data_IF_140669261898
#
_entry.id   IF_140669261898
#
_cell.length_a   1.000
_cell.length_b   1.000
_cell.length_c   1.000
_cell.angle_alpha   90.00
_cell.angle_beta   90.00
_cell.angle_gamma   90.00
#
_symmetry.space_group_name_H-M   'P 1'
#
loop_
_entity.id
_entity.type
_entity.pdbx_description
1 polymer ?
#
# COMPACT_ATOMS: atom_id res chain seq x y z
N UNK A 1 -12.84 2.02 3.36
CA UNK A 1 -12.56 0.68 3.27
C UNK A 1 -11.79 -0.43 3.98
N UNK A 2 -10.91 0.23 4.08
CA UNK A 2 -9.90 -0.59 4.96
C UNK A 2 -10.58 -1.43 6.17
N UNK A 3 -10.94 0.34 7.18
CA UNK A 3 -11.99 -0.63 8.28
C UNK A 3 -13.10 -1.41 8.09
N UNK A 4 -13.68 -1.21 7.07
CA UNK A 4 -14.71 -2.40 7.05
C UNK A 4 -14.17 -4.04 6.94
N UNK A 5 -13.03 -4.42 6.10
CA UNK A 5 -12.15 -5.36 5.73
C UNK A 5 -11.78 -5.73 7.17
N UNK A 6 -11.13 -4.67 7.58
CA UNK A 6 -10.58 -5.09 9.31
C UNK A 6 -11.82 -6.10 9.85
N UNK A 7 -13.06 -5.53 9.65
CA UNK A 7 -14.23 -5.94 10.61
C UNK A 7 -14.48 -6.92 9.93
N UNK A 8 -14.00 -7.65 8.66
CA UNK A 8 -15.07 -8.54 7.90
C UNK A 8 -14.46 -9.59 8.58
N UNK A 9 -15.15 -10.55 9.06
CA UNK A 9 -15.03 -12.08 10.05
C UNK A 9 -13.66 -12.02 10.91
N UNK A 10 -14.11 -10.90 11.34
CA UNK A 10 -13.04 -10.31 12.71
C UNK A 10 -12.70 -11.83 13.60
N UNK A 11 -13.87 -12.34 13.64
CA UNK A 11 -14.25 -13.97 14.75
C UNK A 11 -13.17 -14.98 13.75
N UNK A 12 -13.13 -14.83 12.83
CA UNK A 12 -12.53 -16.00 12.08
C UNK A 12 -10.83 -15.81 11.79
N UNK A 13 -10.43 -14.33 11.96
CA UNK A 13 -9.41 -13.86 12.02
C UNK A 13 -8.67 -13.78 13.76
N UNK A 14 -9.44 -13.81 14.27
CA UNK A 14 -9.53 -13.83 15.91
C UNK A 14 -9.21 -14.96 16.36
N UNK A 15 -10.00 -16.33 15.67
CA UNK A 15 -9.17 -17.84 15.64
C UNK A 15 -7.93 -17.96 15.39
N UNK A 16 -7.82 -17.31 14.27
CA UNK A 16 -6.22 -17.57 14.11
C UNK A 16 -5.43 -16.38 14.50
N UNK A 17 -5.30 -16.03 15.33
CA UNK A 17 -4.34 -14.97 16.08
C UNK A 17 -4.02 -14.17 15.32
N UNK A 18 -4.58 -13.72 14.57
CA UNK A 18 -3.80 -12.50 13.44
C UNK A 18 -4.76 -11.36 13.70
N UNK A 19 -5.78 -11.36 13.89
CA UNK A 19 -6.87 -9.99 13.91
C UNK A 19 -6.41 -8.81 14.34
N UNK A 20 -6.34 -7.58 13.68
CA UNK A 20 -6.15 -6.11 14.20
C UNK A 20 -6.61 -5.99 15.73
N UNK A 21 -5.78 -5.26 16.69
CA UNK A 21 -6.18 -5.46 18.03
C UNK A 21 -7.01 -4.34 18.49
N UNK A 22 -7.63 -4.26 19.78
CA UNK A 22 -8.89 -3.38 19.64
C UNK A 22 -9.87 -3.10 19.04
N UNK A 23 -10.66 -4.44 18.15
CA UNK A 23 -11.59 -4.38 17.35
C UNK A 23 -11.36 -3.46 16.35
N UNK A 24 -9.81 -3.27 15.65
CA UNK A 24 -9.39 -2.54 14.78
C UNK A 24 -9.66 -1.65 14.80
N UNK A 25 -9.37 -0.88 16.08
CA UNK A 25 -8.83 1.02 16.20
C UNK A 25 -7.52 0.50 15.97
N UNK A 26 -7.10 1.45 14.92
CA UNK A 26 -5.68 2.46 14.53
C UNK A 26 -5.60 3.15 15.60
N UNK A 27 -4.04 3.43 16.05
CA UNK A 27 -3.59 4.76 17.12
C UNK A 27 -2.80 5.91 15.67
N UNK A 28 -2.66 6.91 16.21
CA UNK A 28 -2.50 7.63 15.38
C UNK A 28 -0.94 7.80 14.43
N UNK A 29 -0.39 7.16 15.04
CA UNK A 29 0.68 6.66 14.55
C UNK A 29 0.59 5.95 13.03
N UNK A 30 -0.64 5.13 13.40
CA UNK A 30 -1.03 4.03 12.08
C UNK A 30 -1.73 5.05 10.63
N UNK A 31 -2.35 6.04 11.36
CA UNK A 31 -2.83 6.92 10.64
C UNK A 31 -1.99 7.68 9.55
N UNK A 32 -0.76 8.36 10.63
CA UNK A 32 0.43 9.26 10.29
C UNK A 32 1.11 7.94 8.91
N UNK A 33 1.50 7.22 9.32
CA UNK A 33 2.62 6.34 8.67
C UNK A 33 1.54 5.95 7.03
N UNK A 34 0.40 5.77 7.23
CA UNK A 34 -0.31 4.88 5.99
C UNK A 34 -0.81 6.75 4.93
N UNK A 35 -0.82 7.80 6.07
CA UNK A 35 -1.66 9.23 5.23
C UNK A 35 -0.38 10.36 5.09
N UNK A 36 0.39 10.00 5.70
CA UNK A 36 1.46 11.31 6.08
C UNK A 36 1.93 11.89 4.82
N UNK A 37 2.81 10.51 3.96
CA UNK A 37 2.47 11.33 2.34
C UNK A 37 1.94 11.86 1.38
N UNK A 38 0.86 11.00 1.61
CA UNK A 38 -0.61 11.89 0.60
C UNK A 38 -0.67 12.95 0.96
N UNK A 39 -0.90 13.26 2.40
CA UNK A 39 -1.27 14.60 2.91
C UNK A 39 -0.08 15.70 2.54
N UNK A 40 1.14 15.38 2.60
CA UNK A 40 2.45 16.25 2.28
C UNK A 40 2.11 16.14 0.90
N UNK A 41 1.79 15.41 0.01
CA UNK A 41 1.89 15.80 -1.74
C UNK A 41 0.93 16.45 -2.49
N UNK A 42 -0.35 16.21 -1.27
CA UNK A 42 -1.63 17.18 -1.51
C UNK A 42 -1.44 18.94 -0.96
N UNK A 43 -0.70 18.92 0.07
CA UNK A 43 -0.18 20.56 0.40
C UNK A 43 0.82 20.74 -0.49
N UNK A 44 2.13 20.00 -1.07
CA UNK A 44 2.96 20.66 -2.03
C UNK A 44 2.38 21.09 -3.19
N UNK A 45 1.39 20.63 -4.01
CA UNK A 45 0.54 20.82 -5.00
C UNK A 45 -0.01 22.03 -4.59
N UNK A 46 -1.02 22.16 -3.60
CA UNK A 46 -1.71 23.10 -3.21
C UNK A 46 -0.52 24.66 -2.98
N UNK A 47 0.37 24.29 -2.28
CA UNK A 47 1.43 25.55 -2.21
C UNK A 47 1.80 25.89 -3.47
N UNK A 48 1.84 24.83 -4.50
CA UNK A 48 2.87 24.94 -6.00
C UNK A 48 1.74 25.84 -6.94
N UNK A 49 0.97 25.47 -6.64
CA UNK A 49 -0.32 25.97 -7.49
C UNK A 49 -0.31 27.45 -6.76
N UNK A 50 -0.47 27.98 -5.64
CA UNK A 50 -0.88 29.42 -5.26
C UNK A 50 0.36 30.20 -5.58
N UNK A 51 1.84 29.15 -5.96
CA UNK A 51 3.03 29.92 -6.08
C UNK A 51 3.12 30.40 -7.77
N UNK A 52 2.41 29.36 -8.46
CA UNK A 52 2.78 28.83 -9.46
C UNK A 52 1.24 28.68 -10.03
N UNK A 53 0.58 29.61 -10.64
CA UNK A 53 -1.22 29.46 -11.05
C UNK A 53 -1.13 28.54 -12.45
N UNK A 54 -0.19 28.83 -13.05
CA UNK A 54 -0.16 28.50 -14.57
C UNK A 54 0.25 26.88 -14.65
N UNK A 55 0.89 26.92 -13.41
CA UNK A 55 1.88 25.26 -13.74
C UNK A 55 1.38 23.94 -13.27
N UNK A 56 1.52 23.48 -14.53
CA UNK A 56 1.10 21.55 -14.08
C UNK A 56 2.17 21.29 -12.90
N UNK A 57 1.36 20.43 -11.73
CA UNK A 57 1.83 20.04 -10.82
C UNK A 57 1.04 18.48 -10.41
N UNK A 58 0.36 18.06 -11.64
CA UNK A 58 -0.24 16.83 -11.67
C UNK A 58 0.58 15.59 -10.90
N UNK A 59 2.00 15.28 -11.44
CA UNK A 59 2.71 14.53 -11.07
C UNK A 59 2.40 14.46 -9.10
N UNK A 60 2.01 15.36 -8.44
CA UNK A 60 2.02 15.33 -7.27
C UNK A 60 0.33 14.57 -7.31
N UNK A 61 -0.32 14.85 -7.57
CA UNK A 61 -2.00 13.70 -7.48
C UNK A 61 -1.85 12.36 -7.83
N UNK A 62 -0.52 12.12 -8.99
CA UNK A 62 -0.35 10.78 -9.23
C UNK A 62 0.43 9.99 -8.26
N UNK A 63 1.56 10.75 -7.66
CA UNK A 63 2.10 10.05 -6.27
C UNK A 63 0.47 9.96 -4.90
N UNK A 64 -0.14 10.93 -5.32
CA UNK A 64 -1.31 11.09 -4.47
C UNK A 64 -1.91 9.50 -4.19
N UNK A 65 -2.05 9.50 -5.45
CA UNK A 65 -3.00 7.79 -5.88
C UNK A 65 -2.09 7.11 -5.34
N UNK A 66 -1.17 7.25 -5.76
CA UNK A 66 -0.32 5.68 -5.71
C UNK A 66 0.05 5.47 -4.33
N UNK A 67 0.01 6.64 -3.41
CA UNK A 67 0.63 6.13 -1.93
C UNK A 67 -0.96 6.09 -1.10
N UNK A 68 -2.08 6.72 -1.71
CA UNK A 68 -3.43 5.83 -1.61
C UNK A 68 -3.87 4.40 -1.53
N UNK A 69 -3.69 4.48 -2.74
CA UNK A 69 -3.65 2.61 -3.47
C UNK A 69 -2.76 2.11 -2.71
N UNK A 70 -1.02 2.31 -2.19
CA UNK A 70 -0.61 1.42 -1.55
C UNK A 70 -1.38 1.44 -0.29
N UNK A 71 -1.30 1.81 0.47
CA UNK A 71 -1.62 2.02 2.06
C UNK A 71 -3.43 1.14 1.45
N UNK A 72 -4.09 1.30 0.56
CA UNK A 72 -5.32 0.51 0.71
C UNK A 72 -4.97 -0.73 0.35
N UNK A 73 -4.10 -1.22 -0.55
CA UNK A 73 -3.64 -2.59 -0.96
C UNK A 73 -3.16 -2.86 0.03
N UNK A 74 -2.09 -2.97 1.20
CA UNK A 74 -1.57 -3.18 1.72
C UNK A 74 -2.49 -3.68 2.77
N UNK A 75 -3.68 -2.81 3.12
CA UNK A 75 -4.49 -3.29 4.61
C UNK A 75 -5.14 -4.58 4.02
N UNK A 76 -6.09 -4.27 2.60
CA UNK A 76 -6.70 -5.82 1.91
C UNK A 76 -6.38 -6.32 1.79
N UNK A 77 -4.61 -6.83 1.28
CA UNK A 77 -4.00 -7.96 1.16
C UNK A 77 -3.54 -8.67 2.51
N UNK A 78 -3.56 -8.14 3.67
CA UNK A 78 -3.52 -8.38 4.77
C UNK A 78 -5.06 -8.89 4.96
N UNK A 79 -5.96 -8.26 5.39
CA UNK A 79 -7.17 -8.64 5.70
C UNK A 79 -8.09 -9.60 4.88
N UNK A 80 -7.62 -9.84 3.75
CA UNK A 80 -8.46 -10.82 2.67
C UNK A 80 -7.46 -11.83 2.67
N UNK A 81 -6.22 -11.91 2.51
CA UNK A 81 -5.32 -12.87 2.63
C UNK A 81 -5.40 -13.43 3.77
N UNK A 82 -5.91 -13.05 5.03
CA UNK A 82 -6.10 -14.05 6.49
C UNK A 82 -7.35 -15.20 6.08
N UNK A 83 -7.79 -14.88 4.93
CA UNK A 83 -8.77 -15.46 5.08
C UNK A 83 -9.09 -16.68 3.84
N UNK A 84 -7.68 -16.82 3.08
CA UNK A 84 -7.00 -17.70 2.27
C UNK A 84 -7.08 -19.01 2.71
N UNK A 85 -7.76 -20.38 2.42
CA UNK A 85 -7.92 -21.79 3.14
C UNK A 85 -6.53 -21.99 3.03
N UNK A 86 -5.43 -21.78 2.38
CA UNK A 86 -4.16 -22.25 2.11
C UNK A 86 -3.40 -21.78 2.98
N UNK A 87 -1.96 -22.49 3.16
CA UNK A 87 -0.73 -21.73 3.95
C UNK A 87 -0.33 -20.41 3.28
N UNK A 88 -0.05 -19.36 3.56
CA UNK A 88 0.64 -18.17 3.34
C UNK A 88 2.20 -18.99 3.09
N UNK A 89 2.56 -18.25 2.00
CA UNK A 89 4.29 -18.08 1.80
C UNK A 89 4.95 -17.36 2.08
N UNK A 90 6.52 -17.18 2.63
CA UNK A 90 7.30 -15.94 2.76
C UNK A 90 7.75 -15.51 1.01
N UNK A 91 7.22 -14.13 1.06
CA UNK A 91 7.81 -13.37 -0.06
C UNK A 91 9.52 -13.53 -0.85
N UNK A 92 10.06 -13.65 0.45
CA UNK A 92 11.70 -13.81 0.30
C UNK A 92 11.91 -14.94 -0.16
N UNK A 93 11.52 -16.42 0.23
CA UNK A 93 11.13 -17.78 -0.65
C UNK A 93 9.99 -18.35 -0.59
N UNK A 94 9.63 -18.28 -1.61
CA UNK A 94 7.84 -18.39 -2.31
C UNK A 94 7.47 -19.82 -1.68
N UNK A 95 9.32 -21.03 -1.39
CA UNK A 95 8.96 -22.37 -1.23
C UNK A 95 8.26 -22.67 0.22
N UNK A 96 9.12 -21.86 1.03
CA UNK A 96 8.47 -21.96 2.46
C UNK A 96 7.31 -21.22 2.78
N UNK A 97 6.70 -21.87 3.73
CA UNK A 97 5.14 -22.06 3.86
C UNK A 97 5.42 -21.54 5.18
N UNK A 98 4.46 -20.61 5.61
CA UNK A 98 4.44 -19.63 7.24
C UNK A 98 2.98 -19.72 7.39
N UNK A 99 2.80 -19.51 8.88
CA UNK A 99 1.81 -19.35 9.78
C UNK A 99 0.72 -17.57 8.91
N UNK A 100 -0.73 -18.13 9.51
CA UNK A 100 -1.18 -17.16 9.11
C UNK A 100 -0.54 -15.53 9.95
N UNK A 101 -0.55 -14.30 9.41
CA UNK A 101 -0.22 -12.90 9.56
C UNK A 101 1.14 -12.91 10.06
N UNK A 102 2.29 -14.01 9.96
CA UNK A 102 3.40 -13.37 9.29
C UNK A 102 3.86 -12.20 8.50
N UNK A 103 4.83 -11.39 9.02
CA UNK A 103 5.11 -10.90 8.11
C UNK A 103 6.05 -11.09 6.82
N UNK A 104 5.52 -10.46 5.72
CA UNK A 104 6.25 -10.48 4.45
C UNK A 104 5.52 -11.92 3.70
N UNK A 105 4.28 -12.77 4.45
CA UNK A 105 3.63 -13.62 4.12
C UNK A 105 2.29 -13.48 3.24
N UNK A 106 2.59 -14.09 1.97
CA UNK A 106 1.72 -13.64 1.24
C UNK A 106 0.93 -15.08 0.98
N UNK A 107 -0.19 -14.40 0.28
CA UNK A 107 -1.55 -15.19 -0.27
C UNK A 107 -1.87 -15.12 -1.94
N UNK A 108 -2.82 -16.06 -2.37
CA UNK A 108 -3.11 -15.86 -3.82
C UNK A 108 -4.13 -14.85 -3.89
N UNK A 109 -5.02 -14.97 -2.70
CA UNK A 109 -6.09 -13.98 -2.30
C UNK A 109 -5.79 -12.74 -1.70
N UNK A 110 -4.58 -12.67 -1.16
CA UNK A 110 -4.23 -11.56 -1.10
C UNK A 110 -3.65 -10.51 -2.25
N UNK A 111 -3.07 -11.32 -2.98
CA UNK A 111 -2.46 -10.79 -3.83
C UNK A 111 -3.98 -10.16 -5.01
N UNK A 112 -4.31 -10.75 -5.17
CA UNK A 112 -6.05 -10.94 -5.97
C UNK A 112 -6.65 -9.20 -5.39
N UNK A 113 -6.43 -9.05 -4.10
CA UNK A 113 -6.81 -7.96 -2.95
C UNK A 113 -5.89 -6.61 -3.16
N UNK A 114 -4.37 -6.68 -3.41
CA UNK A 114 -4.10 -5.66 -4.06
C UNK A 114 -4.56 -5.23 -5.42
N UNK A 115 -4.49 -6.23 -6.32
CA UNK A 115 -4.73 -5.70 -7.94
C UNK A 115 -6.44 -4.79 -7.90
N UNK A 116 -7.00 -5.72 -6.89
CA UNK A 116 -8.76 -4.79 -6.89
C UNK A 116 -8.67 -3.87 -6.20
N UNK A 117 -7.74 -3.62 -5.39
CA UNK A 117 -7.23 -2.05 -4.35
C UNK A 117 -6.93 -1.21 -5.24
N UNK A 118 -5.84 -1.32 -6.12
CA UNK A 118 -5.37 -0.55 -7.34
C UNK A 118 -6.85 0.12 -8.08
N UNK A 119 -7.46 -1.20 -8.85
CA UNK A 119 -8.72 -0.63 -9.69
C UNK A 119 -9.10 0.07 -8.95
N UNK A 120 -10.06 0.05 -7.60
CA UNK A 120 -10.87 0.36 -7.28
C UNK A 120 -10.14 1.56 -6.76
N UNK A 121 -9.31 2.28 -6.41
CA UNK A 121 -8.55 3.77 -6.54
C UNK A 121 -8.03 4.73 -7.33
N UNK A 122 -7.71 3.64 -8.33
CA UNK A 122 -7.70 4.24 -9.73
C UNK A 122 -8.73 4.58 -10.53
N UNK A 123 -10.10 3.57 -10.11
CA UNK A 123 -11.05 3.45 -10.94
C UNK A 123 -11.72 4.84 -10.27
N UNK A 124 -11.68 5.24 -8.42
CA UNK A 124 -12.20 6.54 -8.35
C UNK A 124 -11.46 7.63 -8.95
N UNK A 125 -10.43 7.57 -9.21
CA UNK A 125 -9.46 8.91 -9.60
C UNK A 125 -9.93 9.30 -10.90
N UNK A 126 -10.30 8.31 -11.69
CA UNK A 126 -10.91 8.27 -13.15
C UNK A 126 -11.80 8.54 -13.15
N UNK A 127 -13.71 8.00 -12.00
CA UNK A 127 -14.48 8.63 -12.30
C UNK A 127 -14.41 10.61 -12.05
N UNK A 128 -13.43 10.40 -10.70
CA UNK A 128 -13.94 12.00 -10.78
C UNK A 128 -12.93 12.66 -11.60
N UNK A 129 -12.24 12.32 -12.64
CA UNK A 129 -11.56 13.10 -13.32
C UNK A 129 -12.93 13.51 -14.57
N UNK A 130 -13.70 12.07 -14.97
CA UNK A 130 -14.81 12.04 -15.93
C UNK A 130 -15.89 12.96 -15.67
N UNK A 131 -16.19 13.23 -13.97
CA UNK A 131 -17.17 14.02 -13.68
C UNK A 131 -16.35 15.39 -14.03
N UNK A 132 -15.46 16.09 -14.04
CA UNK A 132 -14.56 17.41 -13.64
C UNK A 132 -14.37 17.94 -12.69
N UNK A 133 -14.11 16.83 -11.57
CA UNK A 133 -14.14 16.91 -9.68
C UNK A 133 -12.40 17.05 -10.04
N UNK A 134 -11.54 16.98 -10.46
CA UNK A 134 -10.47 16.49 -10.73
C UNK A 134 -9.91 16.48 -12.31
N UNK A 135 -8.96 17.52 -12.78
CA UNK A 135 -8.25 18.11 -13.94
C UNK A 135 -6.99 16.99 -13.38
N UNK A 136 -6.63 16.78 -14.89
CA UNK A 136 -5.33 16.16 -15.50
C UNK A 136 -4.95 16.64 -16.43
N UNK A 137 -4.02 18.05 -16.67
CA UNK A 137 -3.83 18.72 -17.99
C UNK A 137 -2.74 17.86 -18.70
N UNK A 138 -2.03 16.72 -18.37
CA UNK A 138 -0.61 16.19 -18.42
C UNK A 138 0.80 17.56 -18.84
N UNK A 139 1.94 17.07 -19.56
CA UNK A 139 2.59 17.92 -20.46
C UNK A 139 3.77 17.71 -20.00
N UNK A 140 4.36 15.80 -19.70
CA UNK A 140 5.40 15.43 -20.00
C UNK A 140 5.38 14.75 -21.55
N UNK A 141 6.35 15.02 -22.11
CA UNK A 141 6.59 13.98 -23.11
C UNK A 141 7.00 12.78 -23.12
N UNK A 142 6.03 11.58 -21.93
CA UNK A 142 6.58 10.62 -21.92
C UNK A 142 6.98 9.50 -22.92
N UNK A 143 7.75 8.21 -22.53
CA UNK A 143 8.00 7.64 -23.37
C UNK A 143 6.88 6.89 -24.10
N UNK A 144 6.43 6.52 -22.75
CA UNK A 144 5.51 5.95 -23.50
C UNK A 144 4.00 6.77 -24.42
N UNK A 145 4.11 7.12 -24.32
CA UNK A 145 3.11 8.67 -25.11
C UNK A 145 3.74 8.54 -26.77
N UNK A 146 4.90 8.49 -26.58
CA UNK A 146 5.79 8.30 -27.90
C UNK A 146 6.18 7.53 -28.82
N UNK A 147 6.06 5.97 -27.44
CA UNK A 147 5.58 4.69 -28.53
C UNK A 147 4.53 4.47 -28.83
N UNK A 148 3.58 4.79 -28.21
CA UNK A 148 1.77 4.80 -29.00
C UNK A 148 1.26 5.76 -29.64
N UNK A 149 2.02 6.81 -29.59
CA UNK A 149 1.86 7.77 -30.75
C UNK A 149 2.37 7.15 -32.33
N UNK A 150 3.85 6.36 -31.79
CA UNK A 150 3.99 5.49 -33.18
C UNK A 150 3.44 4.53 -33.82
N UNK A 151 2.68 3.90 -32.87
CA UNK A 151 1.57 2.85 -33.31
C UNK A 151 0.32 3.45 -33.50
N UNK A 152 0.22 4.48 -33.71
CA UNK A 152 -1.19 5.33 -34.27
C UNK A 152 -2.23 4.99 -33.41
N UNK A 153 -1.82 5.05 -31.76
CA UNK A 153 -2.78 4.63 -30.46
C UNK A 153 -2.65 5.82 -29.45
N UNK A 154 -3.57 6.20 -28.77
CA UNK A 154 -3.76 7.07 -27.61
C UNK A 154 -3.99 6.52 -26.93
N UNK A 155 -3.58 6.38 -25.26
CA UNK A 155 -4.17 5.96 -24.42
C UNK A 155 -5.09 7.20 -23.51
N UNK A 156 -6.24 7.02 -23.12
CA UNK A 156 -7.08 8.07 -22.68
C UNK A 156 -6.64 8.15 -20.86
N UNK A 157 -6.81 9.34 -20.88
CA UNK A 157 -6.42 10.12 -19.28
C UNK A 157 -6.76 8.61 -17.92
N UNK A 158 -8.06 8.36 -18.03
CA UNK A 158 -8.76 7.43 -16.94
C UNK A 158 -8.25 5.91 -17.33
N UNK A 159 -7.54 5.26 -18.14
CA UNK A 159 -6.81 4.58 -18.28
C UNK A 159 -5.13 4.50 -17.31
N UNK A 160 -4.93 5.45 -17.76
CA UNK A 160 -3.47 5.94 -17.00
C UNK A 160 -3.92 5.86 -15.54
N UNK A 161 -4.75 6.90 -15.43
CA UNK A 161 -5.31 6.55 -13.97
C UNK A 161 -5.49 5.51 -13.24
N UNK A 162 -5.77 4.78 -13.79
CA UNK A 162 -6.32 2.85 -13.25
C UNK A 162 -5.08 2.57 -13.11
N UNK A 163 -4.33 2.44 -14.28
CA UNK A 163 -2.72 2.26 -14.23
C UNK A 163 -1.42 2.24 -13.02
N UNK A 164 -1.98 3.70 -12.92
CA UNK A 164 -1.16 4.25 -11.67
C UNK A 164 -1.67 3.49 -10.49
N UNK A 165 -2.95 3.56 -9.95
CA UNK A 165 -3.27 3.05 -9.39
C UNK A 165 -3.07 1.65 -8.82
N UNK A 166 -3.39 0.90 -9.95
CA UNK A 166 -2.98 -0.71 -10.12
C UNK A 166 -1.39 -1.04 -9.56
N UNK A 167 -0.95 -0.16 -10.71
CA UNK A 167 0.93 -0.26 -10.57
C UNK A 167 1.49 0.07 -9.02
N UNK A 168 1.05 1.25 -8.99
CA UNK A 168 2.02 1.92 -7.63
C UNK A 168 1.39 1.01 -6.18
N UNK A 169 -0.38 0.45 -6.25
CA UNK A 169 -0.77 0.00 -4.95
C UNK A 169 0.38 -1.60 -4.95
N UNK A 170 0.46 -2.44 -6.15
CA UNK A 170 1.02 -3.23 -6.72
C UNK A 170 2.24 -3.76 -5.92
N UNK A 171 3.58 -2.36 -6.41
CA UNK A 171 4.45 -1.95 -5.59
C UNK A 171 4.92 -1.57 -4.63
N UNK A 172 4.09 -1.00 -4.01
CA UNK A 172 3.89 -0.55 -2.43
C UNK A 172 3.61 -1.52 -1.49
N UNK A 173 2.66 -2.69 -2.17
CA UNK A 173 2.51 -3.89 -0.85
C UNK A 173 3.36 -4.61 -1.19
N UNK A 174 4.10 -5.10 -2.04
CA UNK A 174 4.84 -6.16 -2.34
C UNK A 174 6.11 -5.30 -1.66
N UNK A 175 6.58 -4.02 -2.17
CA UNK A 175 7.73 -3.48 -0.70
C UNK A 175 7.52 -3.84 0.42
N UNK A 176 6.06 -3.13 1.14
CA UNK A 176 5.88 -3.69 2.06
C UNK A 176 6.31 -5.20 2.67
N UNK A 177 5.38 -6.19 2.07
CA UNK A 177 5.72 -7.69 2.44
C UNK A 177 7.03 -7.82 2.01
N UNK A 178 8.13 -7.55 1.26
CA UNK A 178 9.46 -7.30 1.18
C UNK A 178 9.96 -6.94 2.76
N UNK A 179 10.04 -5.54 2.60
CA UNK A 179 10.70 -5.00 4.05
C UNK A 179 9.96 -5.78 5.35
N UNK A 180 8.93 -5.52 5.38
CA UNK A 180 8.42 -6.69 6.80
C UNK A 180 9.41 -8.40 6.58
N UNK A 181 9.51 -9.08 5.69
CA UNK A 181 10.07 -9.81 5.72
C UNK A 181 11.71 -9.37 6.11
N UNK A 182 12.25 -8.83 5.74
CA UNK A 182 13.53 -8.33 5.97
C UNK A 182 14.14 -7.54 6.80
N UNK A 183 13.65 -6.51 7.38
CA UNK A 183 14.21 -5.42 7.72
C UNK A 183 13.33 -5.33 9.18
N UNK A 184 12.19 -5.82 8.95
CA UNK A 184 11.50 -5.48 10.52
C UNK A 184 11.44 -5.97 11.67
N UNK A 185 11.55 -5.62 12.66
CA UNK A 185 11.06 -6.02 14.24
C UNK A 185 10.50 -7.46 13.71
N UNK A 186 10.99 -8.44 14.99
CA UNK A 186 9.96 -9.34 15.01
C UNK A 186 11.10 -10.14 16.61
N UNK A 187 9.66 -10.61 17.28
CA UNK A 187 9.59 -10.97 18.25
C UNK A 187 9.73 -11.94 18.92
N UNK A 188 9.89 -12.74 20.21
CA UNK A 188 9.23 -14.21 20.33
C UNK A 188 8.75 -14.13 21.62
N UNK A 189 7.82 -14.31 21.98
CA UNK A 189 6.94 -14.85 23.43
C UNK A 189 7.77 -15.90 24.22
N UNK A 190 8.25 -15.14 25.30
CA UNK A 190 8.93 -15.93 26.15
C UNK A 190 8.26 -17.39 26.98
N UNK A 191 6.60 -16.97 26.82
CA UNK A 191 5.69 -17.86 27.39
C UNK A 191 5.25 -19.03 26.46
N UNK A 192 4.25 -18.41 25.14
CA UNK A 192 3.51 -19.47 24.14
C UNK A 192 4.89 -19.81 23.28
N UNK A 193 5.68 -19.12 23.08
CA UNK A 193 6.66 -19.10 21.83
C UNK A 193 6.31 -18.73 20.55
N UNK A 194 4.92 -18.32 20.24
CA UNK A 194 4.84 -16.94 19.29
C UNK A 194 6.09 -16.26 18.70
N UNK A 195 6.10 -16.28 17.25
CA UNK A 195 6.49 -15.25 17.02
C UNK A 195 5.25 -13.80 16.32
N UNK A 196 6.30 -12.80 17.07
CA UNK A 196 4.98 -11.60 16.95
C UNK A 196 6.01 -10.47 16.99
N UNK A 197 5.23 -8.70 16.06
CA UNK A 197 6.03 -7.97 15.95
C UNK A 197 6.42 -6.83 17.69
N UNK A 198 5.37 -7.84 18.66
CA UNK A 198 4.64 -7.10 19.59
C UNK A 198 6.18 -7.08 20.76
N UNK A 199 6.39 -6.20 21.32
CA UNK A 199 7.45 -5.94 22.76
C UNK A 199 7.00 -6.37 23.59
N UNK A 200 5.49 -6.76 23.90
CA UNK A 200 5.11 -7.51 24.69
C UNK A 200 3.89 -8.48 24.62
N UNK A 201 4.17 -9.54 24.90
CA UNK A 201 2.85 -11.10 24.29
C UNK A 201 2.69 -12.09 25.66
N UNK A 202 2.00 -12.42 26.00
CA UNK A 202 1.39 -13.03 27.51
C UNK A 202 1.31 -12.11 28.49
N UNK A 203 1.20 -11.06 28.28
CA UNK A 203 1.80 -10.34 29.19
C UNK A 203 3.46 -10.02 30.21
N UNK A 204 4.36 -10.85 29.22
CA UNK A 204 5.61 -10.54 29.76
C UNK A 204 6.26 -9.90 28.07
N UNK A 205 7.22 -9.30 28.50
CA UNK A 205 8.52 -9.02 27.51
C UNK A 205 8.82 -9.85 26.61
N UNK A 206 8.87 -9.31 25.65
CA UNK A 206 9.41 -10.21 24.28
C UNK A 206 10.97 -10.47 23.91
N UNK A 207 11.19 -11.51 23.65
CA UNK A 207 12.81 -11.96 23.10
C UNK A 207 12.78 -11.16 22.06
N UNK A 208 13.79 -10.39 21.53
CA UNK A 208 13.89 -9.79 19.94
C UNK A 208 14.72 -11.04 19.32
N UNK A 209 14.03 -10.86 18.22
CA UNK A 209 15.19 -12.29 17.12
C UNK A 209 15.56 -11.70 15.75
N UNK A 210 15.10 -10.87 15.10
CA UNK A 210 15.04 -10.31 14.14
C UNK A 210 15.29 -9.10 13.71
N UNK A 211 15.90 -8.45 13.13
CA UNK A 211 15.16 -7.22 12.24
C UNK A 211 15.89 -5.79 13.15
N UNK A 212 15.58 -4.68 12.55
CA UNK A 212 16.19 -4.16 13.11
C UNK A 212 15.04 -3.33 14.20
N UNK A 213 15.45 -3.59 15.41
CA UNK A 213 14.44 -2.15 16.36
C UNK A 213 13.49 -1.56 15.82
N UNK A 214 14.66 -0.12 15.78
CA UNK A 214 13.78 0.98 14.85
C UNK A 214 12.43 0.88 13.91
N UNK A 215 12.91 -0.26 12.90
CA UNK A 215 11.81 -0.61 11.96
C UNK A 215 11.00 -1.57 12.71
N UNK A 216 9.63 -0.60 12.59
CA UNK A 216 8.42 -1.19 13.20
C UNK A 216 7.37 -0.98 12.11
N UNK A 217 5.96 -1.63 12.29
CA UNK A 217 5.39 -1.81 11.09
C UNK A 217 4.99 -0.66 10.89
N UNK A 218 5.12 0.58 11.69
CA UNK A 218 4.40 1.99 11.21
C UNK A 218 5.77 2.34 9.86
N UNK A 219 7.22 2.20 10.37
CA UNK A 219 8.30 2.44 9.36
C UNK A 219 7.94 1.71 8.63
N UNK A 220 7.56 0.30 8.29
CA UNK A 220 7.49 0.03 7.04
C UNK A 220 5.99 0.43 6.06
N UNK A 221 4.97 0.53 6.75
CA UNK A 221 3.91 1.51 6.53
C UNK A 221 4.17 3.02 5.65
N UNK A 222 5.13 3.69 6.62
CA UNK A 222 5.54 4.96 5.55
C UNK A 222 6.73 4.53 4.54
N UNK A 223 7.52 4.08 4.70
CA UNK A 223 8.22 3.49 3.36
C UNK A 223 7.69 3.31 2.02
N UNK A 224 6.87 1.91 2.42
CA UNK A 224 5.52 1.23 1.27
C UNK A 224 5.18 2.46 0.86
N UNK A 225 4.31 2.90 1.46
CA UNK A 225 3.45 4.47 0.98
C UNK A 225 4.60 5.25 0.27
N UNK A 226 5.56 5.71 0.86
CA UNK A 226 6.37 6.60 -0.14
C UNK A 226 7.17 6.26 -1.40
N UNK A 227 7.07 4.37 -1.58
CA UNK A 227 7.45 3.49 -2.68
C UNK A 227 6.22 3.74 -3.33
N UNK A 228 4.89 3.58 -3.02
CA UNK A 228 3.95 3.69 -4.14
C UNK A 228 3.73 5.02 -4.43
N UNK A 229 3.86 6.43 -4.03
CA UNK A 229 3.84 7.92 -4.52
C UNK A 229 5.44 7.57 -5.49
N UNK A 230 6.57 7.42 -5.32
CA UNK A 230 7.32 7.15 -6.68
C UNK A 230 7.17 6.38 -7.05
N UNK A 231 6.41 5.11 -7.87
CA UNK A 231 5.47 4.54 -8.41
C UNK A 231 5.00 5.18 -9.24
N UNK A 232 3.63 5.87 -8.81
CA UNK A 232 3.26 7.10 -9.27
C UNK A 232 3.66 7.93 -9.91
N UNK A 233 4.74 8.74 -9.26
CA UNK A 233 5.32 9.51 -10.57
C UNK A 233 5.97 8.82 -11.47
N UNK A 234 6.63 7.74 -11.43
CA UNK A 234 7.29 6.83 -12.68
C UNK A 234 6.11 7.03 -13.46
N UNK A 235 5.22 6.21 -13.53
CA UNK A 235 3.91 6.00 -14.45
C UNK A 235 3.28 7.60 -14.43
N UNK A 236 3.38 8.44 -14.12
CA UNK A 236 3.35 9.87 -14.48
C UNK A 236 4.30 10.59 -15.53
N UNK A 237 5.73 10.32 -15.49
CA UNK A 237 5.95 10.64 -16.21
C UNK A 237 6.69 9.79 -17.43
N UNK A 238 6.26 8.16 -17.29
CA UNK A 238 5.51 7.84 -18.70
C UNK A 238 4.67 8.07 -19.71
N UNK A 239 3.62 8.00 -18.83
CA UNK A 239 2.37 8.10 -19.19
C UNK A 239 1.56 9.45 -19.76
N UNK A 240 2.05 10.13 -18.98
CA UNK A 240 1.27 11.62 -19.28
C UNK A 240 2.78 12.93 -19.58
#
# INVERSE_FOLDING_TARGET
VAAAFTKYKYERKRRLEAAQEKGGARAWTNVFANGGVAAFLAVMEGLLLIAFPLGNFDIFLAGFIGTVATATADTLATEIGLLYPGEPRLITNPLKKVPPGTSGGITPLGELAILMSGLMIGGIASALYQLNIINVAGGVNGVLIKLFEYLGAEIPVWVKLIAIGVFAGFVGSTADSLIGATLQSLFKCNVCGKITEKEKHCGQITTHIKGYLAIDNNIVNLVSTAVGALAGFLLYLMFF
#
